data_IF_366575668944
#
_entry.id   IF_366575668944
#
_cell.length_a   1.000
_cell.length_b   1.000
_cell.length_c   1.000
_cell.angle_alpha   90.00
_cell.angle_beta   90.00
_cell.angle_gamma   90.00
#
_symmetry.space_group_name_H-M   'P 1'
#
loop_
_entity.id
_entity.type
_entity.pdbx_description
1 polymer ?
#
# COMPACT_ATOMS: atom_id res chain seq x y z
N UNK A 1 -57.42 27.38 18.45
CA UNK A 1 -56.18 26.29 18.13
C UNK A 1 -55.51 27.85 17.69
N UNK A 2 -54.68 27.82 18.03
CA UNK A 2 -53.59 29.60 17.23
C UNK A 2 -52.58 28.62 16.20
N UNK A 3 -52.10 28.40 15.00
CA UNK A 3 -51.32 27.81 14.46
C UNK A 3 -50.05 28.72 14.94
N UNK A 4 -49.07 28.22 15.50
CA UNK A 4 -47.41 28.98 15.60
C UNK A 4 -47.21 29.09 14.58
N UNK A 5 -47.14 29.86 14.16
CA UNK A 5 -46.15 30.17 12.57
C UNK A 5 -44.64 30.39 13.44
N UNK A 6 -43.65 29.68 12.57
CA UNK A 6 -42.25 30.35 13.31
C UNK A 6 -41.54 31.49 11.73
N UNK A 7 -41.23 32.01 12.57
CA UNK A 7 -40.82 33.20 11.42
C UNK A 7 -39.01 32.80 11.13
N UNK A 8 -39.26 33.59 9.89
CA UNK A 8 -37.58 33.24 9.11
C UNK A 8 -36.31 33.55 10.81
N UNK A 9 -37.19 34.51 11.31
CA UNK A 9 -35.61 35.14 12.49
C UNK A 9 -35.72 34.05 13.36
N UNK A 10 -36.79 33.28 13.86
CA UNK A 10 -36.89 32.00 14.80
C UNK A 10 -36.06 30.86 14.24
N UNK A 11 -36.39 30.54 12.96
CA UNK A 11 -35.06 29.58 12.04
C UNK A 11 -34.01 30.07 12.29
N UNK A 12 -33.07 30.90 11.67
CA UNK A 12 -32.23 31.93 11.36
C UNK A 12 -31.47 31.68 12.94
N UNK A 13 -32.37 32.57 14.35
CA UNK A 13 -31.53 32.14 15.58
C UNK A 13 -31.29 30.53 15.89
N UNK A 14 -32.12 29.98 15.90
CA UNK A 14 -31.96 28.16 15.73
C UNK A 14 -30.92 27.76 14.99
N UNK A 15 -30.78 28.30 14.22
CA UNK A 15 -29.49 27.54 13.00
C UNK A 15 -28.62 27.80 13.57
N UNK A 16 -28.27 29.52 13.98
CA UNK A 16 -26.66 30.20 14.50
C UNK A 16 -26.94 29.56 16.01
N UNK A 17 -27.65 28.95 16.73
CA UNK A 17 -27.52 28.51 18.07
C UNK A 17 -27.19 26.90 17.50
N UNK A 18 -27.64 25.87 16.89
CA UNK A 18 -26.94 24.69 16.40
C UNK A 18 -25.29 24.85 15.87
N UNK A 19 -25.09 26.08 14.89
CA UNK A 19 -23.71 25.92 14.42
C UNK A 19 -22.80 26.12 15.31
N UNK A 20 -22.88 27.26 16.18
CA UNK A 20 -22.37 27.62 17.42
C UNK A 20 -22.23 26.63 18.31
N UNK A 21 -22.93 25.90 19.03
CA UNK A 21 -23.13 24.48 19.91
C UNK A 21 -21.95 23.25 18.65
N UNK A 22 -22.24 23.44 17.89
CA UNK A 22 -21.51 22.33 16.61
C UNK A 22 -19.87 23.20 16.50
N UNK A 23 -19.63 24.19 16.80
CA UNK A 23 -18.34 24.40 16.69
C UNK A 23 -17.47 24.41 17.86
N UNK A 24 -18.32 24.83 18.97
CA UNK A 24 -17.62 24.21 20.52
C UNK A 24 -17.66 22.77 20.68
N UNK A 25 -18.16 21.98 20.59
CA UNK A 25 -18.20 20.61 20.60
C UNK A 25 -17.17 20.17 19.52
N UNK A 26 -17.13 21.00 18.63
CA UNK A 26 -15.66 20.40 17.56
C UNK A 26 -14.39 21.36 18.19
N UNK A 27 -14.72 22.02 18.53
CA UNK A 27 -13.51 22.89 19.52
C UNK A 27 -12.92 21.88 20.52
N UNK A 28 -13.48 21.76 21.12
CA UNK A 28 -13.55 20.93 22.59
C UNK A 28 -12.72 19.24 21.87
N UNK A 29 -13.57 18.74 21.32
CA UNK A 29 -13.11 17.49 20.83
C UNK A 29 -11.41 17.61 20.56
N UNK A 30 -11.38 18.63 19.38
CA UNK A 30 -9.75 19.21 18.66
C UNK A 30 -8.99 19.32 20.21
N UNK A 31 -9.05 20.12 20.96
CA UNK A 31 -8.27 20.35 22.16
C UNK A 31 -7.90 18.82 22.49
N UNK A 32 -9.21 18.11 22.81
CA UNK A 32 -8.70 16.91 23.81
C UNK A 32 -8.10 16.00 22.97
N UNK A 33 -8.45 16.20 21.58
CA UNK A 33 -7.23 15.17 20.57
C UNK A 33 -5.76 16.24 20.26
N UNK A 34 -5.33 17.33 20.55
CA UNK A 34 -3.88 18.07 20.68
C UNK A 34 -3.54 17.42 21.96
N UNK A 35 -4.32 17.31 22.98
CA UNK A 35 -3.60 16.99 24.50
C UNK A 35 -3.49 15.64 24.76
N UNK A 36 -4.29 14.87 23.92
CA UNK A 36 -3.90 13.13 24.05
C UNK A 36 -2.49 13.15 22.83
N UNK A 37 -2.78 13.98 21.99
CA UNK A 37 -1.38 13.41 20.72
C UNK A 37 0.23 14.13 21.48
N UNK A 38 -0.02 15.31 21.79
CA UNK A 38 1.06 15.56 23.11
C UNK A 38 1.39 14.56 24.25
N UNK A 39 0.57 14.02 24.91
CA UNK A 39 0.83 12.83 25.73
C UNK A 39 1.76 11.73 25.13
N UNK A 40 1.10 11.24 24.28
CA UNK A 40 1.82 10.10 23.74
C UNK A 40 2.76 10.48 23.01
N UNK A 41 3.41 11.55 22.49
CA UNK A 41 4.82 11.92 21.95
C UNK A 41 5.72 11.95 22.89
N UNK A 42 4.58 12.87 24.28
CA UNK A 42 6.22 12.72 25.69
C UNK A 42 6.29 11.25 25.92
N UNK A 43 4.96 10.17 25.95
CA UNK A 43 5.54 9.00 26.46
C UNK A 43 6.13 8.01 25.20
N UNK A 44 6.31 8.67 24.18
CA UNK A 44 7.53 8.02 23.01
C UNK A 44 8.58 8.54 23.22
N UNK A 45 8.93 9.72 23.75
CA UNK A 45 9.98 10.37 23.99
C UNK A 45 10.99 9.72 25.29
N UNK A 46 9.85 9.13 26.66
CA UNK A 46 10.21 8.64 27.79
C UNK A 46 10.93 7.16 27.09
N UNK A 47 9.79 6.50 26.01
CA UNK A 47 10.43 5.31 26.20
C UNK A 47 11.48 4.94 25.53
N UNK A 48 11.94 6.39 24.22
CA UNK A 48 13.07 5.88 23.54
C UNK A 48 14.35 5.96 24.49
N UNK A 49 14.12 7.45 25.34
CA UNK A 49 15.12 7.42 26.07
C UNK A 49 15.41 6.75 27.51
N UNK A 50 14.74 5.25 27.53
CA UNK A 50 15.02 4.48 28.25
C UNK A 50 14.56 4.76 29.63
N UNK A 51 13.46 5.78 30.14
CA UNK A 51 13.52 6.49 31.88
C UNK A 51 12.43 6.03 32.19
N UNK A 52 11.72 5.20 32.09
CA UNK A 52 10.40 4.65 32.50
C UNK A 52 9.87 3.32 32.59
N UNK A 53 10.26 2.56 31.62
CA UNK A 53 9.78 1.19 31.28
C UNK A 53 10.75 0.28 32.43
N UNK A 54 9.84 -0.54 33.11
CA UNK A 54 10.05 -1.31 34.19
C UNK A 54 10.84 -2.66 33.66
N UNK A 55 11.59 -3.26 33.97
CA UNK A 55 12.23 -4.09 33.36
C UNK A 55 11.81 -5.43 33.06
N UNK A 56 10.52 -5.54 32.92
CA UNK A 56 9.85 -6.51 32.09
C UNK A 56 9.33 -5.91 30.66
N UNK A 57 9.40 -4.60 30.71
CA UNK A 57 8.69 -3.94 29.97
C UNK A 57 9.83 -3.58 28.30
N UNK A 58 10.85 -3.61 29.01
CA UNK A 58 12.63 -3.33 28.65
C UNK A 58 12.55 -4.84 27.97
N UNK A 59 12.14 -5.76 28.49
CA UNK A 59 12.20 -7.33 28.46
C UNK A 59 11.70 -7.65 26.91
N UNK A 60 9.79 -7.10 26.81
CA UNK A 60 9.02 -7.62 25.88
C UNK A 60 9.36 -6.25 24.62
N UNK A 61 9.84 -5.09 24.74
CA UNK A 61 10.99 -4.31 23.68
C UNK A 61 12.11 -5.07 23.09
N UNK A 62 12.43 -5.25 23.92
CA UNK A 62 13.68 -6.18 23.10
C UNK A 62 13.46 -7.75 22.70
N UNK A 63 12.98 -8.37 22.50
CA UNK A 63 12.16 -9.67 22.22
C UNK A 63 11.02 -9.30 20.80
N UNK A 64 10.09 -8.04 21.27
CA UNK A 64 9.72 -7.87 19.94
C UNK A 64 10.95 -7.43 19.01
N UNK A 65 11.80 -6.60 19.17
CA UNK A 65 12.71 -5.52 17.78
C UNK A 65 13.65 -7.42 17.31
N UNK A 66 13.85 -8.12 18.20
CA UNK A 66 14.21 -9.56 17.91
C UNK A 66 13.11 -10.33 16.87
N UNK A 67 11.73 -10.65 16.74
CA UNK A 67 11.01 -10.62 16.33
C UNK A 67 10.58 -10.04 14.63
N UNK A 68 10.94 -8.51 15.09
CA UNK A 68 10.44 -8.18 13.84
C UNK A 68 11.86 -8.09 12.95
N UNK A 69 12.86 -8.13 13.31
CA UNK A 69 14.55 -7.94 12.73
C UNK A 69 14.19 -9.46 12.12
N UNK A 70 13.60 -10.35 12.03
CA UNK A 70 13.54 -11.87 11.50
C UNK A 70 12.84 -11.58 10.49
N UNK A 71 12.19 -10.87 10.13
CA UNK A 71 11.56 -10.68 9.22
C UNK A 71 11.80 -9.39 8.20
N UNK A 72 13.23 -9.11 8.45
CA UNK A 72 13.77 -8.06 7.26
C UNK A 72 14.40 -8.48 6.05
N UNK A 73 14.63 -9.62 6.04
CA UNK A 73 15.17 -10.32 4.36
C UNK A 73 13.25 -11.00 4.33
N UNK A 74 12.90 -10.45 3.43
CA UNK A 74 11.90 -11.41 1.99
C UNK A 74 12.47 -11.88 1.16
N UNK A 75 12.29 -13.41 2.06
CA UNK A 75 12.47 -14.66 0.19
C UNK A 75 10.96 -15.00 -0.23
N UNK A 76 10.81 -14.08 -0.96
CA UNK A 76 9.40 -14.37 -1.84
C UNK A 76 9.58 -14.20 -2.84
N UNK A 77 8.54 -15.35 -3.87
CA UNK A 77 8.94 -15.04 -5.48
C UNK A 77 7.40 -15.08 -5.49
N UNK A 78 7.43 -14.01 -6.55
CA UNK A 78 6.11 -13.33 -7.38
C UNK A 78 5.89 -13.97 -8.78
N UNK A 79 4.58 -14.04 -9.14
CA UNK A 79 4.16 -14.89 -10.20
C UNK A 79 3.42 -13.80 -11.03
N UNK A 80 3.85 -12.60 -11.09
CA UNK A 80 3.53 -11.38 -11.67
C UNK A 80 3.27 -11.48 -13.36
N UNK A 81 4.60 -12.09 -13.58
CA UNK A 81 4.76 -12.39 -15.53
C UNK A 81 3.62 -13.16 -16.07
N UNK A 82 3.31 -14.27 -15.03
CA UNK A 82 2.14 -15.12 -15.66
C UNK A 82 0.96 -14.32 -15.50
N UNK A 83 0.40 -13.65 -14.34
CA UNK A 83 -1.07 -13.12 -14.10
C UNK A 83 -0.96 -12.46 -15.03
N UNK A 84 0.15 -11.11 -15.50
CA UNK A 84 0.17 -10.33 -16.57
C UNK A 84 -0.09 -10.75 -18.05
N UNK A 85 0.42 -12.04 -18.08
CA UNK A 85 0.03 -12.45 -19.38
C UNK A 85 -0.95 -13.05 -19.59
N UNK A 86 -1.71 -13.79 -18.50
CA UNK A 86 -3.05 -14.23 -18.35
C UNK A 86 -3.98 -12.85 -18.14
N UNK A 87 -3.68 -12.01 -17.49
CA UNK A 87 -4.96 -10.46 -18.02
C UNK A 87 -4.74 -10.37 -20.03
N UNK A 88 -3.52 -10.41 -20.22
CA UNK A 88 -3.56 -10.27 -21.46
C UNK A 88 -4.39 -10.72 -22.46
N UNK A 89 -3.94 -12.32 -22.52
CA UNK A 89 -4.61 -13.49 -23.18
C UNK A 89 -6.18 -13.62 -23.07
N UNK A 90 -7.05 -12.92 -21.83
CA UNK A 90 -7.94 -13.07 -21.27
C UNK A 90 -8.95 -12.01 -22.77
N UNK A 91 -8.07 -11.16 -23.13
CA UNK A 91 -8.75 -10.36 -24.38
C UNK A 91 -8.85 -10.83 -26.08
N UNK A 92 -9.91 -10.78 -26.39
CA UNK A 92 -10.09 -11.14 -27.84
C UNK A 92 -8.94 -10.82 -28.55
N UNK A 93 -8.51 -11.74 -29.84
CA UNK A 93 -7.78 -11.40 -30.57
C UNK A 93 -7.80 -9.49 -31.28
N UNK A 94 -9.15 -9.62 -31.77
CA UNK A 94 -9.46 -8.00 -32.13
C UNK A 94 -9.07 -6.26 -31.41
N UNK A 95 -8.61 -7.52 -29.72
CA UNK A 95 -8.68 -6.03 -28.63
C UNK A 95 -7.18 -6.11 -28.20
N UNK A 96 -6.61 -7.42 -28.73
CA UNK A 96 -5.26 -7.54 -28.39
C UNK A 96 -4.46 -6.62 -29.65
N UNK A 97 -5.15 -6.65 -30.87
CA UNK A 97 -4.39 -6.05 -32.03
C UNK A 97 -4.65 -4.43 -31.65
N UNK A 98 -5.97 -3.87 -30.92
CA UNK A 98 -6.26 -2.74 -30.34
C UNK A 98 -4.89 -1.94 -29.48
N UNK A 99 -4.76 -2.87 -28.29
CA UNK A 99 -3.82 -2.60 -27.43
C UNK A 99 -2.22 -2.79 -28.31
N UNK A 100 -1.83 -3.60 -29.26
CA UNK A 100 -0.49 -3.75 -29.92
C UNK A 100 -0.42 -2.40 -31.09
N UNK A 101 -1.44 -2.27 -31.43
CA UNK A 101 -1.36 -0.80 -32.24
C UNK A 101 -1.33 0.89 -31.90
N UNK A 102 -2.17 0.82 -30.51
CA UNK A 102 -1.57 1.82 -29.66
C UNK A 102 -0.74 1.95 -28.44
N UNK A 103 0.27 0.83 -28.32
CA UNK A 103 1.18 0.83 -27.71
C UNK A 103 1.05 0.56 -26.19
N UNK A 104 0.20 -0.46 -26.11
CA UNK A 104 -0.59 -0.80 -25.17
C UNK A 104 -1.95 -0.03 -24.31
N UNK A 105 -2.07 1.11 -24.77
CA UNK A 105 -3.49 1.76 -24.78
C UNK A 105 -4.69 1.59 -26.21
N UNK A 106 -5.88 1.14 -25.50
CA UNK A 106 -6.60 0.89 -26.23
C UNK A 106 -7.88 1.68 -25.65
N UNK A 107 -7.93 2.99 -25.72
CA UNK A 107 -9.17 3.97 -25.67
C UNK A 107 -10.43 3.50 -25.84
N UNK A 108 -10.82 2.55 -27.07
CA UNK A 108 -11.97 2.37 -27.44
C UNK A 108 -12.43 1.78 -26.68
N UNK A 109 -11.50 0.69 -25.74
CA UNK A 109 -11.88 -0.38 -24.94
C UNK A 109 -11.63 -0.18 -23.95
N UNK A 110 -11.21 1.25 -23.50
CA UNK A 110 -10.87 1.61 -22.19
C UNK A 110 -9.76 0.74 -21.14
N UNK A 111 -9.05 0.30 -22.54
CA UNK A 111 -7.52 -0.75 -21.89
C UNK A 111 -6.31 -0.02 -21.57
N UNK A 112 -5.36 0.31 -20.60
CA UNK A 112 -4.44 0.49 -20.50
C UNK A 112 -3.19 -0.57 -19.51
N UNK A 113 -2.45 -0.63 -20.37
CA UNK A 113 -2.02 -2.59 -20.18
C UNK A 113 -1.08 -1.72 -18.74
N UNK A 114 -0.60 -0.72 -18.71
CA UNK A 114 0.74 0.07 -17.74
C UNK A 114 -0.16 -0.24 -16.36
N UNK A 115 -1.56 0.72 -16.75
CA UNK A 115 -2.55 0.80 -15.51
C UNK A 115 -2.83 -0.46 -15.16
N UNK A 116 -3.10 -1.10 -16.04
CA UNK A 116 -3.43 -3.00 -15.33
C UNK A 116 -2.02 -3.32 -14.60
N UNK A 117 -0.63 -3.28 -15.13
CA UNK A 117 0.51 -3.82 -14.17
C UNK A 117 0.70 -3.57 -12.75
N UNK A 118 0.08 -2.17 -12.55
CA UNK A 118 -0.03 -1.84 -11.38
C UNK A 118 -0.52 -2.50 -10.54
N UNK A 119 -2.05 -2.51 -10.66
CA UNK A 119 -3.13 -3.39 -10.35
C UNK A 119 -2.77 -4.73 -10.22
N UNK A 120 -2.15 -5.27 -10.91
CA UNK A 120 -1.70 -6.82 -10.44
C UNK A 120 -0.37 -6.88 -9.95
N UNK A 121 0.49 -5.87 -9.83
CA UNK A 121 1.62 -5.93 -8.71
C UNK A 121 0.88 -5.73 -7.34
N UNK A 122 0.28 -4.99 -7.08
CA UNK A 122 -0.79 -4.57 -6.18
C UNK A 122 -1.09 -5.89 -5.53
N UNK A 123 -1.84 -6.92 -6.16
CA UNK A 123 -2.74 -7.82 -5.69
C UNK A 123 -1.69 -9.08 -5.21
N UNK A 124 -0.20 -8.87 -5.91
CA UNK A 124 0.65 -10.36 -5.81
C UNK A 124 1.99 -9.81 -4.43
N UNK A 125 2.07 -8.24 -4.22
CA UNK A 125 2.59 -8.08 -3.37
C UNK A 125 2.06 -8.80 -1.97
N UNK A 126 0.60 -8.26 -2.05
CA UNK A 126 -0.51 -7.77 -0.57
C UNK A 126 -0.67 -9.21 -0.99
N UNK A 127 -0.88 -10.25 -1.68
CA UNK A 127 -0.75 -11.84 -1.42
C UNK A 127 0.69 -12.63 -0.94
N UNK A 128 1.33 -12.04 -1.53
CA UNK A 128 2.78 -12.67 -0.96
C UNK A 128 3.72 -12.29 0.08
N UNK A 129 2.93 -10.96 0.68
CA UNK A 129 3.25 -10.33 2.44
C UNK A 129 2.54 -10.42 2.79
N UNK A 130 1.14 -10.29 3.46
CA UNK A 130 0.45 -10.29 3.80
C UNK A 130 0.94 -11.63 5.35
N UNK A 131 0.76 -12.01 5.20
CA UNK A 131 1.47 -13.25 6.27
C UNK A 131 2.61 -12.65 6.93
N UNK A 132 3.82 -12.18 6.37
CA UNK A 132 4.75 -11.38 7.22
C UNK A 132 4.10 -10.31 8.07
N UNK A 133 3.53 -8.97 7.31
CA UNK A 133 2.49 -8.10 7.96
C UNK A 133 1.73 -8.50 9.23
N UNK A 134 0.94 -9.94 9.20
CA UNK A 134 0.67 -10.36 9.97
C UNK A 134 1.07 -11.13 11.40
N UNK A 135 2.79 -11.32 10.70
CA UNK A 135 3.80 -12.04 11.85
C UNK A 135 4.21 -11.00 13.00
N UNK A 136 4.38 -9.83 12.42
CA UNK A 136 4.95 -8.58 12.79
C UNK A 136 3.65 -7.86 13.97
N UNK A 137 2.51 -7.78 13.32
CA UNK A 137 1.43 -7.65 13.97
C UNK A 137 0.94 -8.25 15.35
N UNK A 138 1.16 -9.35 14.91
CA UNK A 138 0.62 -10.62 16.05
C UNK A 138 2.04 -10.61 17.13
N UNK A 139 3.36 -10.18 16.65
CA UNK A 139 4.28 -9.94 17.96
C UNK A 139 4.19 -8.95 18.54
N UNK A 140 3.54 -7.62 18.10
CA UNK A 140 2.94 -6.29 18.91
C UNK A 140 2.53 -6.93 19.84
N UNK A 141 0.83 -7.54 19.52
CA UNK A 141 -0.54 -7.66 20.28
C UNK A 141 0.18 -8.47 21.34
N UNK A 142 1.37 -9.55 20.91
CA UNK A 142 1.16 -10.30 22.61
C UNK A 142 2.27 -9.17 23.56
N UNK A 143 2.72 -8.35 22.67
CA UNK A 143 3.52 -7.20 23.53
C UNK A 143 2.31 -6.52 24.62
N UNK A 144 1.26 -6.02 23.73
CA UNK A 144 -0.17 -5.60 24.27
C UNK A 144 -0.91 -6.16 25.23
N UNK A 145 -0.92 -7.16 25.09
CA UNK A 145 -1.47 -7.96 25.68
C UNK A 145 -0.86 -9.06 27.07
N UNK A 146 0.68 -8.86 27.16
CA UNK A 146 1.19 -9.08 28.03
C UNK A 146 1.93 -8.18 29.09
N UNK A 147 1.76 -6.73 28.70
CA UNK A 147 1.87 -5.68 30.00
C UNK A 147 0.81 -5.98 30.81
N UNK A 148 1.13 -5.19 31.97
CA UNK A 148 0.32 -4.71 33.06
C UNK A 148 -0.69 -3.79 32.44
N UNK A 149 -1.71 -3.58 33.42
CA UNK A 149 -2.80 -2.47 33.39
C UNK A 149 -2.08 -1.06 33.68
N UNK A 150 -0.83 -1.16 34.48
CA UNK A 150 -0.38 -0.05 34.80
C UNK A 150 1.00 0.22 33.90
N UNK A 151 1.21 -0.72 32.49
CA UNK A 151 2.35 0.09 31.46
C UNK A 151 1.72 0.34 30.69
N UNK A 152 2.91 1.56 30.15
CA UNK A 152 2.57 2.33 29.27
C UNK A 152 2.72 1.56 27.41
N UNK A 153 3.07 0.75 27.32
CA UNK A 153 3.17 0.00 26.41
C UNK A 153 1.85 -0.48 25.69
N UNK A 154 0.38 -0.61 25.94
CA UNK A 154 -0.54 -0.94 25.59
C UNK A 154 -0.85 0.30 24.47
N UNK A 155 -1.19 1.00 24.96
CA UNK A 155 -2.17 2.30 24.04
C UNK A 155 -0.46 2.38 23.00
N UNK A 156 0.27 2.50 23.25
CA UNK A 156 1.93 2.96 22.03
C UNK A 156 2.14 1.14 21.61
N UNK A 157 1.39 0.11 21.66
CA UNK A 157 1.81 -1.07 20.42
C UNK A 157 0.26 -1.35 19.77
N UNK A 158 -0.74 -0.55 20.19
CA UNK A 158 -1.99 -0.38 19.42
C UNK A 158 -1.71 1.21 18.13
N UNK A 159 -1.55 1.39 18.70
CA UNK A 159 -0.86 2.91 17.67
C UNK A 159 0.10 2.30 16.81
N UNK A 160 0.75 1.34 17.16
CA UNK A 160 1.93 0.73 16.31
C UNK A 160 1.74 -0.15 15.15
N UNK A 161 0.69 -0.90 15.83
CA UNK A 161 -0.39 -1.67 14.59
C UNK A 161 -1.09 -1.27 13.71
N UNK A 162 -1.68 0.21 14.19
CA UNK A 162 -2.12 0.94 13.23
C UNK A 162 -1.07 1.34 11.98
N UNK A 163 -0.12 1.88 12.69
CA UNK A 163 1.19 1.91 11.83
C UNK A 163 1.63 1.29 10.66
N UNK A 164 2.12 -0.22 10.98
CA UNK A 164 2.15 -1.66 10.47
C UNK A 164 1.28 -1.24 9.45
N UNK A 165 0.11 -1.19 9.39
CA UNK A 165 -0.75 -1.51 8.14
C UNK A 165 -0.48 -0.42 7.37
N UNK A 166 -0.96 0.87 8.16
CA UNK A 166 -0.49 2.13 6.65
C UNK A 166 1.15 1.57 6.41
N UNK A 167 2.14 1.52 6.38
CA UNK A 167 3.34 1.40 6.22
C UNK A 167 2.96 -0.01 5.17
N UNK A 168 2.54 -0.85 5.31
CA UNK A 168 2.06 -1.90 4.82
C UNK A 168 1.39 -1.78 3.52
N UNK A 169 0.43 -0.59 3.37
CA UNK A 169 -0.64 0.31 2.32
C UNK A 169 0.76 1.15 1.20
N UNK A 170 2.02 1.80 1.75
CA UNK A 170 2.66 2.44 1.26
C UNK A 170 3.60 1.51 0.37
N UNK A 171 4.38 0.47 1.29
CA UNK A 171 4.80 -0.70 0.62
C UNK A 171 4.15 -1.36 -0.73
N UNK A 172 2.81 -1.67 -0.60
CA UNK A 172 2.13 -2.03 -1.35
C UNK A 172 2.24 -1.22 -3.17
N UNK A 173 1.26 0.53 -2.79
CA UNK A 173 1.32 0.94 -3.44
C UNK A 173 2.58 1.54 -4.32
N UNK A 174 3.65 1.85 -3.77
CA UNK A 174 4.70 2.14 -3.83
C UNK A 174 5.67 1.24 -5.01
N UNK A 175 5.62 0.21 -4.59
CA UNK A 175 6.13 -1.49 -5.70
C UNK A 175 5.27 -1.40 -7.17
N UNK A 176 4.07 -1.18 -6.75
CA UNK A 176 3.26 -0.76 -8.07
C UNK A 176 3.71 0.24 -8.83
N UNK A 177 3.28 1.26 -8.23
CA UNK A 177 4.20 2.34 -9.26
C UNK A 177 5.62 2.01 -9.91
N UNK A 178 6.24 1.59 -8.96
CA UNK A 178 7.87 1.84 -9.61
C UNK A 178 7.65 0.04 -10.24
N UNK A 179 7.26 -0.72 -10.41
CA UNK A 179 6.62 -1.83 -11.23
C UNK A 179 5.97 -1.27 -12.55
N UNK A 180 4.97 -0.68 -12.34
CA UNK A 180 4.41 0.34 -13.57
C UNK A 180 5.40 0.86 -14.84
N UNK A 181 6.62 1.40 -13.57
CA UNK A 181 7.36 2.29 -14.79
C UNK A 181 8.19 1.20 -15.55
N UNK A 182 8.85 0.38 -14.31
CA UNK A 182 9.85 -0.71 -15.11
C UNK A 182 8.86 -1.79 -16.22
N UNK A 183 7.41 -1.94 -16.29
CA UNK A 183 6.90 -2.54 -17.43
C UNK A 183 6.69 -1.20 -19.10
N UNK A 184 6.52 0.14 -18.80
CA UNK A 184 6.53 1.15 -19.50
C UNK A 184 8.24 0.87 -19.90
N UNK A 185 8.83 0.80 -19.64
CA UNK A 185 10.15 0.80 -19.86
C UNK A 185 10.87 -0.44 -20.94
N UNK A 186 10.51 -1.41 -20.00
CA UNK A 186 10.48 -2.39 -21.00
C UNK A 186 9.91 -3.25 -22.24
N UNK A 187 8.36 -2.87 -22.31
CA UNK A 187 8.01 -2.36 -23.24
C UNK A 187 8.41 -1.12 -24.48
N UNK A 188 9.25 -0.48 -24.11
CA UNK A 188 9.25 0.77 -24.73
C UNK A 188 8.00 1.68 -25.51
N UNK A 189 7.25 1.91 -24.02
CA UNK A 189 6.06 2.78 -23.91
C UNK A 189 6.14 3.92 -25.46
N UNK A 190 5.04 4.11 -26.71
CA UNK A 190 5.36 4.84 -27.03
C UNK A 190 6.21 5.06 -28.18
N UNK A 191 7.27 4.45 -28.67
CA UNK A 191 8.17 4.47 -29.18
C UNK A 191 8.19 3.89 -30.48
N UNK A 192 8.00 4.47 -31.66
CA UNK A 192 7.68 4.23 -32.96
C UNK A 192 8.88 3.17 -33.44
N UNK A 193 9.73 3.79 -33.36
CA UNK A 193 11.23 2.86 -33.06
C UNK A 193 11.23 1.18 -32.47
N UNK A 194 10.43 1.02 -31.53
CA UNK A 194 10.41 0.03 -30.84
C UNK A 194 10.35 -1.20 -31.43
N UNK A 195 11.27 -2.29 -31.51
CA UNK A 195 11.42 -3.47 -32.10
C UNK A 195 10.41 -4.80 -31.80
N UNK A 196 10.20 -4.63 -30.19
CA UNK A 196 8.76 -5.14 -29.54
C UNK A 196 7.75 -4.50 -30.37
N UNK A 197 7.19 -3.19 -30.07
CA UNK A 197 5.80 -2.34 -31.02
C UNK A 197 6.35 -2.94 -32.94
N UNK A 198 7.09 -3.18 -32.80
CA UNK A 198 6.90 -3.51 -34.63
C UNK A 198 6.61 -5.17 -34.95
N UNK A 199 7.13 -5.87 -33.93
CA UNK A 199 7.21 -7.38 -34.02
C UNK A 199 5.48 -7.45 -33.41
N UNK A 200 4.89 -6.95 -32.55
CA UNK A 200 3.25 -7.44 -32.35
C UNK A 200 2.20 -7.11 -33.13
N UNK A 201 2.71 -5.80 -33.67
CA UNK A 201 2.05 -5.63 -34.81
C UNK A 201 2.27 -6.02 -36.16
N UNK A 202 3.02 -6.27 -36.64
CA UNK A 202 3.40 -6.94 -37.57
C UNK A 202 2.75 -8.69 -37.97
N UNK A 203 2.62 -9.01 -36.58
CA UNK A 203 2.17 -10.43 -36.77
C UNK A 203 0.23 -10.75 -37.02
N UNK A 204 0.31 -9.27 -37.01
CA UNK A 204 -1.47 -9.51 -37.54
C UNK A 204 -1.68 -9.46 -38.98
N UNK A 205 -2.34 -10.44 -39.29
CA UNK A 205 -2.83 -10.91 -40.29
C UNK A 205 -1.74 -12.64 -41.46
N UNK A 206 -0.98 -12.62 -40.58
CA UNK A 206 0.07 -14.01 -41.13
C UNK A 206 -0.54 -15.05 -40.77
N UNK A 207 -1.61 -15.40 -40.63
CA UNK A 207 -2.08 -16.55 -40.49
C UNK A 207 -2.98 -17.05 -39.17
N UNK A 208 -2.51 -18.10 -38.93
CA UNK A 208 -3.59 -18.58 -37.48
C UNK A 208 -2.07 -18.66 -36.76
N UNK A 209 -2.76 -18.12 -35.02
CA UNK A 209 -1.54 -18.43 -33.86
C UNK A 209 -1.59 -16.74 -33.52
N UNK A 210 -2.17 -15.87 -34.19
CA UNK A 210 -1.77 -14.57 -33.72
C UNK A 210 -1.97 -14.01 -32.29
N UNK A 211 -2.61 -14.99 -31.25
CA UNK A 211 -2.51 -14.86 -30.10
C UNK A 211 -1.46 -14.85 -29.57
N UNK A 212 -1.32 -16.42 -29.81
CA UNK A 212 -0.06 -16.83 -28.53
C UNK A 212 1.26 -16.24 -29.32
N UNK A 213 1.41 -16.58 -30.22
CA UNK A 213 2.65 -15.41 -31.35
C UNK A 213 2.75 -14.38 -30.24
N UNK A 214 1.96 -13.51 -30.36
CA UNK A 214 1.99 -12.17 -29.57
C UNK A 214 2.24 -12.24 -27.95
N UNK A 215 1.17 -13.34 -27.17
CA UNK A 215 1.62 -13.60 -25.73
C UNK A 215 3.28 -14.09 -25.38
N UNK A 216 3.73 -14.38 -26.46
CA UNK A 216 4.75 -15.28 -25.95
C UNK A 216 6.10 -14.39 -26.23
N UNK A 217 5.78 -13.08 -27.12
CA UNK A 217 6.61 -11.97 -27.26
C UNK A 217 6.54 -10.96 -26.44
N UNK A 218 5.76 -10.97 -25.68
CA UNK A 218 5.08 -10.26 -24.34
C UNK A 218 5.92 -10.81 -22.94
N UNK A 219 5.46 -12.11 -23.02
CA UNK A 219 6.61 -13.39 -22.27
C UNK A 219 8.11 -13.10 -22.46
N UNK A 220 8.65 -12.90 -23.74
CA UNK A 220 10.07 -12.52 -23.35
C UNK A 220 10.36 -11.41 -23.09
N UNK A 221 9.96 -10.48 -23.82
CA UNK A 221 9.83 -8.99 -23.29
C UNK A 221 9.93 -8.88 -21.57
N UNK A 222 8.79 -9.63 -20.88
CA UNK A 222 9.06 -9.38 -19.56
C UNK A 222 9.61 -10.42 -19.17
N UNK A 223 10.40 -11.15 -19.21
CA UNK A 223 11.29 -12.11 -18.83
C UNK A 223 12.09 -11.44 -17.78
N UNK A 224 12.35 -11.70 -16.58
CA UNK A 224 13.01 -11.13 -15.69
C UNK A 224 12.48 -10.39 -14.97
N UNK A 225 10.94 -9.83 -14.90
CA UNK A 225 10.01 -8.75 -14.21
C UNK A 225 9.72 -9.77 -12.65
N UNK A 226 10.01 -10.41 -12.77
CA UNK A 226 9.57 -11.01 -11.14
C UNK A 226 10.55 -11.17 -10.34
N UNK A 227 11.76 -11.71 -10.88
CA UNK A 227 12.73 -10.85 -9.62
C UNK A 227 13.03 -9.16 -9.95
N UNK A 228 13.35 -8.56 -10.52
CA UNK A 228 12.81 -7.03 -10.52
C UNK A 228 11.83 -6.68 -9.49
N UNK A 229 10.80 -7.30 -9.48
CA UNK A 229 9.37 -7.00 -8.32
C UNK A 229 10.17 -7.81 -7.15
N UNK A 230 11.00 -8.56 -7.15
CA UNK A 230 11.27 -9.05 -5.67
C UNK A 230 12.33 -8.07 -5.34
N UNK A 231 13.26 -7.50 -5.89
CA UNK A 231 14.25 -6.32 -5.66
C UNK A 231 13.68 -5.49 -5.26
N UNK A 232 12.53 -4.82 -5.77
CA UNK A 232 11.48 -3.52 -5.89
C UNK A 232 11.15 -3.68 -4.22
N UNK A 233 10.29 -4.73 -4.11
CA UNK A 233 9.41 -5.31 -2.93
C UNK A 233 10.48 -5.57 -2.07
N UNK A 234 11.71 -6.11 -1.98
CA UNK A 234 12.40 -5.91 -0.31
C UNK A 234 13.04 -4.49 -0.67
N UNK A 235 13.36 -3.74 -1.53
CA UNK A 235 13.92 -2.22 -1.02
C UNK A 235 13.00 -1.35 -0.44
N UNK A 236 11.51 -1.60 -1.06
CA UNK A 236 10.33 -0.78 -0.32
C UNK A 236 10.35 -1.38 0.68
N UNK A 237 10.19 -2.69 1.16
CA UNK A 237 9.87 -3.09 2.39
C UNK A 237 10.55 -2.62 3.46
N UNK A 238 11.98 -2.46 3.28
CA UNK A 238 12.77 -2.23 3.91
C UNK A 238 13.01 -0.83 4.52
N UNK A 239 12.72 0.38 3.26
CA UNK A 239 12.67 1.48 3.77
C UNK A 239 11.15 1.96 4.17
N UNK A 240 10.20 1.40 3.62
CA UNK A 240 8.82 1.78 3.66
C UNK A 240 8.22 1.44 5.34
N UNK A 241 8.96 0.31 5.46
CA UNK A 241 8.18 -0.52 7.05
C UNK A 241 9.22 -1.00 7.95
N UNK A 242 10.26 -1.47 7.02
CA UNK A 242 11.41 -2.30 8.48
C UNK A 242 12.28 -0.86 9.25
N UNK A 243 12.62 0.11 7.75
CA UNK A 243 13.53 0.91 8.63
C UNK A 243 12.42 2.00 9.66
N UNK A 244 11.30 2.37 9.15
CA UNK A 244 10.36 3.15 10.05
C UNK A 244 9.92 2.53 11.54
N UNK A 245 9.60 1.11 11.36
CA UNK A 245 9.87 0.22 12.79
C UNK A 245 10.58 0.40 13.72
N UNK A 246 12.29 0.35 13.15
CA UNK A 246 13.27 0.23 13.70
C UNK A 246 13.70 1.13 14.53
N UNK A 247 13.34 2.82 13.79
CA UNK A 247 13.49 3.85 14.05
C UNK A 247 12.39 4.42 15.46
N UNK A 248 11.58 3.54 15.03
CA UNK A 248 10.48 4.03 16.78
C UNK A 248 11.09 3.53 17.66
N UNK A 249 11.70 2.30 17.80
CA UNK A 249 12.66 1.19 18.68
C UNK A 249 13.64 1.98 18.86
N UNK A 250 14.37 3.32 18.30
CA UNK A 250 15.64 3.69 18.34
C UNK A 250 16.89 3.49 17.90
N UNK A 251 16.82 2.55 16.77
CA UNK A 251 17.30 1.74 16.41
C UNK A 251 18.04 2.88 14.95
N UNK A 252 19.27 3.26 14.36
CA UNK A 252 19.56 4.01 13.55
C UNK A 252 19.82 3.01 12.20
#
# INVERSE_FOLDING_TARGET
MKAHCYTDEDVNGARTTILDQLHDIIYQREQILLSEVKHYERLFEQIRAGGILSEADENYVANLKKKIAQHQTLNRQFSFEDRYIARLGSHYASTLRGINNGYGINARSNIDIYFDAGRIVERVVREGLVHEKENIIGAISLVEQSASEASKLQPVMQILQEQVNQFFETVVMQTAVEMAQVIEDSLERESEASEFWSAVRSRWGRGSGFRNDVLDRYRAQLQHCDAVLAECVQEVWQAELMQKLLLFFGED
#
